data_IF_283318964467
#
_entry.id   IF_283318964467
#
_cell.length_a   1.000
_cell.length_b   1.000
_cell.length_c   1.000
_cell.angle_alpha   90.00
_cell.angle_beta   90.00
_cell.angle_gamma   90.00
#
_symmetry.space_group_name_H-M   'P 1'
#
loop_
_entity.id
_entity.type
_entity.pdbx_description
1 polymer ?
#
# COMPACT_ATOMS: atom_id res chain seq x y z
N UNK A 1 -5.38 3.17 12.50
CA UNK A 1 -4.65 2.80 11.21
C UNK A 1 -3.38 2.78 11.34
N UNK A 2 -2.74 1.53 10.05
CA UNK A 2 -1.20 1.11 10.28
C UNK A 2 -0.53 2.03 9.29
N UNK A 3 0.91 2.81 9.08
CA UNK A 3 1.04 3.60 8.69
C UNK A 3 2.71 3.03 8.53
N UNK A 4 3.78 3.71 7.97
CA UNK A 4 4.97 3.43 8.13
C UNK A 4 6.00 4.58 7.26
N UNK A 5 7.42 4.93 7.75
CA UNK A 5 7.68 5.99 7.64
C UNK A 5 9.48 5.15 7.29
N UNK A 6 9.62 5.16 5.71
CA UNK A 6 10.93 5.02 5.46
C UNK A 6 12.01 5.95 4.97
N UNK A 7 13.28 5.24 5.40
CA UNK A 7 14.20 6.32 5.70
C UNK A 7 15.61 6.02 5.04
N UNK A 8 16.32 6.61 4.27
CA UNK A 8 17.62 6.35 4.03
C UNK A 8 18.24 6.55 5.24
N UNK A 9 19.58 5.34 5.41
CA UNK A 9 20.32 5.70 6.06
C UNK A 9 21.76 6.07 5.54
N UNK A 10 22.10 6.72 6.05
CA UNK A 10 23.53 8.00 5.75
C UNK A 10 24.86 7.36 5.68
N UNK A 11 24.74 6.97 6.89
CA UNK A 11 26.19 6.55 7.49
C UNK A 11 25.94 6.23 9.33
N UNK A 12 26.78 5.28 10.43
CA UNK A 12 26.73 5.39 11.27
C UNK A 12 27.07 6.74 11.71
N UNK A 13 26.79 6.69 12.61
CA UNK A 13 26.93 7.76 13.82
C UNK A 13 28.69 7.82 14.47
N UNK A 14 28.90 7.01 14.68
CA UNK A 14 29.88 6.10 15.61
C UNK A 14 31.12 6.03 14.81
N UNK A 15 32.15 6.78 15.16
CA UNK A 15 33.32 6.50 14.60
C UNK A 15 34.19 5.19 14.29
N UNK A 16 33.49 4.66 15.05
CA UNK A 16 34.16 3.19 15.58
C UNK A 16 34.34 2.36 14.46
N UNK A 17 32.95 2.70 13.84
CA UNK A 17 32.74 1.29 12.50
C UNK A 17 32.65 2.43 11.03
N UNK A 18 33.26 2.37 10.40
CA UNK A 18 32.89 2.17 8.67
C UNK A 18 31.89 2.02 8.19
N UNK A 19 31.36 2.86 7.10
CA UNK A 19 30.29 2.51 5.99
C UNK A 19 30.82 1.12 5.71
N UNK A 20 31.43 0.43 5.61
CA UNK A 20 32.00 -0.78 4.95
C UNK A 20 31.71 -1.84 5.45
N UNK A 21 32.35 -1.70 6.75
CA UNK A 21 32.07 -2.72 7.81
C UNK A 21 30.43 -3.12 8.37
N UNK A 22 29.95 -1.54 8.55
CA UNK A 22 28.21 -1.46 8.46
C UNK A 22 27.72 -2.15 7.65
N UNK A 23 27.97 -1.71 6.28
CA UNK A 23 27.33 -2.67 4.96
C UNK A 23 27.81 -4.28 5.13
N UNK A 24 29.03 -5.11 5.66
CA UNK A 24 29.32 -5.87 5.77
C UNK A 24 28.49 -7.17 6.95
N UNK A 25 28.39 -5.90 7.77
CA UNK A 25 27.74 -6.24 8.88
C UNK A 25 26.24 -6.45 8.66
N UNK A 26 25.31 -5.70 7.75
CA UNK A 26 23.84 -5.51 7.37
C UNK A 26 23.73 -6.69 6.28
N UNK A 27 24.80 -6.64 5.35
CA UNK A 27 24.26 -7.53 4.54
C UNK A 27 24.42 -8.93 5.57
N UNK A 28 25.94 -9.75 5.97
CA UNK A 28 25.55 -11.02 7.05
C UNK A 28 24.59 -10.87 7.70
N UNK A 29 23.97 -10.08 7.93
CA UNK A 29 22.68 -10.23 9.13
C UNK A 29 21.11 -10.31 8.30
N UNK A 30 21.09 -9.93 7.22
CA UNK A 30 19.93 -9.89 6.31
C UNK A 30 20.04 -11.55 5.64
N UNK A 31 21.37 -12.02 5.36
CA UNK A 31 21.43 -13.67 5.15
C UNK A 31 21.26 -14.20 6.06
N UNK A 32 21.84 -14.33 7.68
CA UNK A 32 21.46 -14.95 8.31
C UNK A 32 19.61 -14.94 8.79
N UNK A 33 19.60 -13.99 8.30
CA UNK A 33 17.71 -13.95 9.09
C UNK A 33 16.91 -14.69 7.34
N UNK A 34 17.39 -14.54 6.44
CA UNK A 34 16.99 -15.61 5.30
C UNK A 34 17.15 -16.94 5.66
N UNK A 35 18.47 -17.55 6.50
CA UNK A 35 18.54 -18.65 6.50
C UNK A 35 17.31 -19.43 7.47
N UNK A 36 17.64 -18.55 8.39
CA UNK A 36 16.79 -18.64 9.90
C UNK A 36 15.17 -18.67 9.71
N UNK A 37 14.48 -17.64 8.84
CA UNK A 37 12.94 -17.85 8.51
C UNK A 37 13.04 -19.16 7.17
N UNK A 38 13.96 -19.61 6.66
CA UNK A 38 13.32 -20.76 5.82
C UNK A 38 13.87 -21.74 6.67
N UNK A 39 14.49 -21.83 7.25
CA UNK A 39 14.35 -22.68 8.81
C UNK A 39 12.97 -23.39 9.22
N UNK A 40 12.69 -22.43 9.99
CA UNK A 40 11.27 -21.83 10.35
C UNK A 40 10.17 -22.53 9.14
N UNK A 41 10.31 -22.15 8.13
CA UNK A 41 9.34 -22.31 7.37
C UNK A 41 9.27 -24.04 7.13
N UNK A 42 10.26 -24.93 6.94
CA UNK A 42 10.65 -25.75 6.88
C UNK A 42 10.19 -27.04 7.98
N UNK A 43 10.68 -26.40 9.49
CA UNK A 43 9.89 -26.62 10.34
C UNK A 43 8.40 -27.03 10.23
N UNK A 44 7.93 -25.56 10.22
CA UNK A 44 6.72 -25.19 10.29
C UNK A 44 5.94 -26.45 9.19
N UNK A 45 6.20 -26.34 8.02
CA UNK A 45 5.68 -27.61 6.96
C UNK A 45 5.96 -29.28 7.87
N UNK A 46 6.88 -29.41 8.36
CA UNK A 46 7.46 -30.70 8.92
C UNK A 46 6.14 -30.93 10.29
N UNK A 47 6.01 -30.47 11.12
CA UNK A 47 5.12 -30.32 12.07
C UNK A 47 3.19 -30.28 11.58
N UNK A 48 3.11 -29.75 10.38
CA UNK A 48 1.99 -29.44 10.05
C UNK A 48 1.21 -30.85 9.51
N UNK A 49 2.49 -31.69 8.89
CA UNK A 49 2.43 -32.83 8.21
C UNK A 49 2.37 -33.83 9.11
N UNK A 50 2.32 -33.74 10.61
CA UNK A 50 2.92 -34.59 11.82
C UNK A 50 4.05 -35.64 11.37
N UNK A 51 5.32 -35.15 10.88
CA UNK A 51 6.77 -35.39 10.37
C UNK A 51 6.80 -34.84 12.10
N UNK A 52 8.14 -36.05 12.31
CA UNK A 52 8.93 -35.69 13.75
C UNK A 52 9.50 -34.12 13.20
N UNK A 53 9.25 -33.64 14.46
CA UNK A 53 10.13 -32.51 14.65
C UNK A 53 10.99 -32.50 16.35
N UNK A 54 11.83 -32.44 16.75
CA UNK A 54 12.41 -32.27 17.86
C UNK A 54 12.18 -30.74 18.51
N UNK A 55 11.75 -29.81 17.69
CA UNK A 55 11.60 -28.19 18.10
C UNK A 55 10.44 -27.75 18.61
N UNK A 56 9.72 -28.60 19.80
CA UNK A 56 8.73 -28.31 19.94
C UNK A 56 8.98 -27.77 21.46
N UNK A 57 8.14 -26.88 22.17
CA UNK A 57 8.18 -26.27 23.53
C UNK A 57 6.97 -27.11 24.42
N UNK A 58 7.07 -27.09 25.29
CA UNK A 58 6.30 -27.80 26.80
C UNK A 58 5.00 -27.72 25.91
N UNK A 59 3.77 -26.92 25.17
CA UNK A 59 2.70 -26.66 24.91
C UNK A 59 2.38 -27.59 23.63
N UNK A 60 3.60 -27.94 22.68
CA UNK A 60 3.64 -28.46 21.69
C UNK A 60 3.59 -27.91 20.25
N UNK A 61 3.31 -26.38 20.59
CA UNK A 61 3.82 -25.46 19.90
C UNK A 61 5.81 -25.63 18.88
N UNK A 62 5.31 -25.24 17.86
CA UNK A 62 7.45 -25.67 16.91
C UNK A 62 7.54 -24.12 18.07
N UNK A 63 9.07 -24.53 18.58
CA UNK A 63 9.65 -23.41 18.98
C UNK A 63 10.88 -23.44 18.08
N UNK A 64 11.51 -22.98 17.20
CA UNK A 64 13.38 -22.84 16.77
C UNK A 64 13.58 -22.02 17.10
N UNK A 65 13.87 -21.28 18.20
CA UNK A 65 14.58 -20.36 19.01
C UNK A 65 15.73 -20.92 19.76
N UNK A 66 15.69 -21.89 20.25
CA UNK A 66 16.91 -22.30 21.23
C UNK A 66 18.19 -22.75 19.74
N UNK A 67 17.65 -23.55 18.53
CA UNK A 67 18.51 -24.19 17.72
C UNK A 67 19.02 -22.78 17.30
N UNK A 68 18.04 -22.15 16.60
CA UNK A 68 18.81 -21.00 16.02
C UNK A 68 19.38 -20.05 16.76
N UNK A 69 19.61 -19.53 18.05
CA UNK A 69 20.25 -18.74 19.06
C UNK A 69 21.37 -19.61 19.59
N UNK A 70 21.55 -20.83 19.22
CA UNK A 70 22.57 -21.71 19.26
C UNK A 70 23.98 -21.20 18.37
N UNK A 71 22.90 -21.43 16.77
CA UNK A 71 23.78 -21.79 15.38
C UNK A 71 24.28 -19.82 15.13
N UNK A 72 23.77 -19.07 15.61
CA UNK A 72 23.35 -17.51 15.48
C UNK A 72 23.53 -16.92 16.77
N UNK A 73 25.28 -17.04 17.74
CA UNK A 73 24.95 -16.35 18.85
C UNK A 73 25.54 -14.80 18.81
N UNK A 74 25.96 -14.59 17.80
CA UNK A 74 25.84 -13.08 17.27
C UNK A 74 25.31 -12.03 17.04
N UNK A 75 23.93 -12.87 16.56
CA UNK A 75 22.41 -12.34 16.33
C UNK A 75 21.58 -11.77 17.39
N UNK A 76 21.22 -11.14 17.99
CA UNK A 76 20.31 -10.38 18.83
C UNK A 76 19.22 -11.06 19.01
N UNK A 77 18.65 -11.93 20.65
CA UNK A 77 17.31 -12.54 20.61
C UNK A 77 16.19 -12.06 20.23
N UNK A 78 15.77 -11.06 20.02
CA UNK A 78 14.65 -10.21 19.85
C UNK A 78 14.81 -10.38 18.19
N UNK A 79 15.95 -10.25 17.42
CA UNK A 79 15.81 -10.45 15.93
C UNK A 79 15.42 -11.84 15.30
N UNK A 80 16.20 -12.50 16.24
CA UNK A 80 15.27 -14.22 15.95
C UNK A 80 13.96 -14.20 15.68
N UNK A 81 13.92 -13.86 17.05
CA UNK A 81 11.78 -14.27 17.64
C UNK A 81 11.29 -13.61 16.18
N UNK A 82 11.69 -12.38 16.15
CA UNK A 82 10.90 -11.61 15.03
C UNK A 82 10.75 -12.31 13.53
N UNK A 83 12.74 -12.93 13.37
CA UNK A 83 12.53 -13.56 11.97
C UNK A 83 11.27 -14.51 11.92
N UNK A 84 11.79 -15.94 13.04
CA UNK A 84 10.71 -16.73 13.45
C UNK A 84 8.86 -16.45 13.55
N UNK A 85 8.53 -15.29 14.13
CA UNK A 85 7.33 -14.51 14.50
C UNK A 85 6.74 -14.46 12.72
N UNK A 86 7.88 -13.86 11.85
CA UNK A 86 7.32 -14.07 10.06
C UNK A 86 6.81 -14.66 9.47
N UNK A 87 8.30 -16.02 9.96
CA UNK A 87 7.88 -17.23 9.09
C UNK A 87 6.57 -17.76 9.48
N UNK A 88 6.48 -18.15 10.68
CA UNK A 88 5.31 -18.80 11.27
C UNK A 88 3.95 -17.77 10.56
N UNK A 89 3.92 -16.58 10.78
CA UNK A 89 2.94 -15.52 9.87
C UNK A 89 2.72 -16.05 8.25
N UNK A 90 3.64 -16.36 7.73
CA UNK A 90 3.75 -16.58 6.43
C UNK A 90 3.14 -17.91 6.39
N UNK A 91 3.78 -19.15 6.36
CA UNK A 91 3.23 -20.42 6.70
C UNK A 91 1.92 -20.19 6.75
N UNK A 92 1.40 -20.30 7.77
CA UNK A 92 -0.19 -19.60 8.39
C UNK A 92 -0.95 -19.29 7.04
N UNK A 93 -0.48 -18.38 6.73
CA UNK A 93 -1.40 -17.90 5.23
C UNK A 93 -1.67 -18.81 4.57
N UNK A 94 -0.15 -19.25 3.86
CA UNK A 94 -0.65 -20.20 2.78
C UNK A 94 -0.57 -21.85 3.34
N UNK A 95 -0.50 -22.11 4.26
CA UNK A 95 -0.72 -23.39 4.99
C UNK A 95 -1.52 -24.31 4.10
N UNK A 96 -2.93 -23.89 4.21
CA UNK A 96 -4.04 -24.88 3.32
C UNK A 96 -3.86 -24.96 1.64
N UNK A 97 -3.14 -24.12 1.28
CA UNK A 97 -2.83 -24.03 0.27
C UNK A 97 -1.62 -25.73 -0.21
N UNK A 98 -0.48 -25.00 0.61
CA UNK A 98 0.53 -25.76 0.67
C UNK A 98 0.11 -27.59 0.88
N UNK A 99 -0.79 -27.68 1.99
CA UNK A 99 -1.07 -29.02 2.63
C UNK A 99 -1.58 -29.94 1.15
N UNK A 100 -2.67 -28.82 0.81
CA UNK A 100 -3.44 -29.08 0.01
C UNK A 100 -2.78 -29.61 -2.07
N UNK A 101 -0.87 -29.54 -2.06
CA UNK A 101 -0.49 -29.27 -2.94
C UNK A 101 -0.66 -28.60 -4.03
N UNK A 102 -1.82 -27.20 -3.88
CA UNK A 102 -2.01 -26.28 -4.85
C UNK A 102 -0.81 -25.30 -5.17
N UNK A 103 0.12 -24.92 -4.15
CA UNK A 103 1.10 -24.15 -4.22
C UNK A 103 2.70 -24.67 -3.43
N UNK A 104 3.69 -24.56 -3.88
CA UNK A 104 4.80 -24.56 -3.29
C UNK A 104 5.29 -23.71 -1.68
N UNK A 105 6.02 -24.60 -0.83
CA UNK A 105 6.24 -23.63 0.54
C UNK A 105 6.78 -22.41 -0.19
N UNK A 106 6.36 -21.02 0.45
CA UNK A 106 6.81 -20.22 0.30
C UNK A 106 8.65 -19.85 0.99
N UNK A 107 9.21 -18.99 0.01
CA UNK A 107 11.14 -19.26 0.71
C UNK A 107 11.12 -17.31 0.53
N UNK A 108 11.85 -17.20 1.38
CA UNK A 108 12.71 -15.75 1.41
C UNK A 108 13.73 -16.08 0.84
N UNK A 109 14.21 -14.74 0.05
CA UNK A 109 15.01 -14.85 -0.63
C UNK A 109 16.42 -14.27 -0.26
N UNK A 110 17.28 -14.20 -0.86
CA UNK A 110 18.45 -13.50 -0.63
C UNK A 110 18.44 -11.90 -0.52
N UNK A 111 18.72 -10.96 0.22
CA UNK A 111 18.73 -10.00 0.96
C UNK A 111 17.07 -9.61 1.03
N UNK A 112 16.88 -10.57 2.17
CA UNK A 112 15.58 -10.71 2.92
C UNK A 112 16.15 -9.52 3.89
N UNK A 113 14.31 -8.62 4.38
CA UNK A 113 14.54 -7.58 5.40
C UNK A 113 15.00 -8.14 6.74
N UNK A 114 15.69 -7.46 7.32
CA UNK A 114 16.14 -8.03 8.94
C UNK A 114 14.81 -7.32 9.71
N UNK A 115 13.91 -7.86 10.35
CA UNK A 115 12.82 -7.34 11.37
C UNK A 115 14.00 -6.89 12.56
N UNK A 116 13.46 -5.70 13.09
CA UNK A 116 13.87 -5.14 14.31
C UNK A 116 12.92 -4.98 15.22
N UNK A 117 12.94 -5.39 16.43
CA UNK A 117 11.61 -5.28 17.50
C UNK A 117 11.47 -3.85 18.03
N UNK A 118 10.25 -3.92 18.77
CA UNK A 118 10.11 -2.33 19.08
C UNK A 118 11.71 -2.22 20.17
N UNK A 119 11.74 -2.68 21.08
CA UNK A 119 13.17 -2.76 22.28
C UNK A 119 14.01 -2.81 21.42
N UNK A 120 14.39 -3.05 20.24
CA UNK A 120 15.51 -3.29 19.88
C UNK A 120 16.11 -2.01 19.21
N UNK A 121 15.41 -1.20 18.61
CA UNK A 121 15.31 0.52 18.22
C UNK A 121 14.61 1.60 19.29
N UNK A 122 15.48 2.89 18.88
CA UNK A 122 14.94 4.22 19.50
C UNK A 122 15.68 5.43 18.45
N UNK A 123 14.21 6.07 18.29
CA UNK A 123 14.71 7.48 17.60
C UNK A 123 15.08 8.25 18.21
N UNK A 124 16.47 8.99 17.91
CA UNK A 124 16.97 10.02 18.34
C UNK A 124 16.82 11.28 18.03
N UNK A 125 16.60 12.56 17.87
CA UNK A 125 16.76 14.04 17.79
C UNK A 125 18.31 14.38 18.20
N UNK A 126 19.19 14.37 17.49
CA UNK A 126 20.52 15.36 17.68
C UNK A 126 19.73 16.96 17.73
N UNK A 127 21.29 17.61 18.59
CA UNK A 127 20.93 19.23 18.82
C UNK A 127 20.77 20.07 17.77
N UNK A 128 21.53 19.58 16.78
CA UNK A 128 20.89 19.91 14.99
C UNK A 128 20.20 19.80 14.58
N UNK A 129 19.32 18.89 15.14
CA UNK A 129 17.54 19.00 14.35
C UNK A 129 17.50 17.41 13.79
N UNK A 130 18.71 16.48 13.32
CA UNK A 130 19.10 15.69 12.97
C UNK A 130 18.54 14.43 13.46
N UNK A 131 17.80 13.31 12.71
CA UNK A 131 17.91 12.21 13.43
C UNK A 131 18.17 11.25 13.05
N UNK A 132 18.40 10.30 14.58
CA UNK A 132 19.79 9.12 14.54
C UNK A 132 18.25 7.83 14.96
N UNK A 133 18.69 6.64 14.02
CA UNK A 133 18.20 5.40 15.10
C UNK A 133 19.27 4.41 15.46
N UNK A 134 19.19 4.97 16.91
CA UNK A 134 20.24 3.67 17.86
C UNK A 134 19.57 2.36 17.52
N UNK A 135 20.53 1.49 16.77
CA UNK A 135 19.61 -0.16 16.81
C UNK A 135 21.13 -1.25 17.34
N UNK A 136 19.84 -2.17 17.70
CA UNK A 136 20.79 -3.15 18.46
C UNK A 136 20.84 -4.26 17.45
N UNK A 137 21.93 -3.93 16.57
CA UNK A 137 22.21 -5.29 15.13
C UNK A 137 23.15 -6.68 15.98
N UNK A 138 23.61 -6.27 16.83
CA UNK A 138 24.49 -7.15 17.40
C UNK A 138 24.05 -7.94 18.79
N UNK A 139 24.20 -9.13 19.30
CA UNK A 139 23.96 -10.13 20.69
C UNK A 139 25.30 -8.82 21.66
N UNK A 140 25.31 -9.49 22.65
CA UNK A 140 26.08 -8.59 23.54
C UNK A 140 27.01 -9.45 23.60
N UNK A 141 27.00 -10.48 23.27
CA UNK A 141 28.36 -12.03 23.06
C UNK A 141 29.52 -11.56 21.66
N UNK A 142 28.52 -11.40 20.65
CA UNK A 142 29.33 -10.64 19.36
C UNK A 142 29.48 -9.82 19.48
N UNK A 143 29.18 -8.56 20.48
CA UNK A 143 29.63 -7.05 20.18
C UNK A 143 31.06 -7.22 20.99
N UNK A 144 31.00 -7.64 21.98
CA UNK A 144 32.58 -8.26 22.68
C UNK A 144 33.14 -9.00 21.35
N UNK A 145 33.66 -9.77 20.93
CA UNK A 145 33.99 -10.28 19.99
C UNK A 145 35.05 -9.80 19.01
N UNK A 146 33.30 -8.94 18.66
CA UNK A 146 33.94 -8.09 16.86
C UNK A 146 34.46 -6.60 17.82
N UNK A 147 34.40 -6.18 18.52
CA UNK A 147 34.97 -4.74 19.77
C UNK A 147 34.00 -3.57 19.07
N UNK A 148 32.44 -4.26 18.80
CA UNK A 148 31.46 -3.31 18.21
C UNK A 148 30.74 -2.95 19.63
N UNK A 149 29.98 -1.50 19.62
CA UNK A 149 28.84 -1.07 20.19
C UNK A 149 27.75 -1.92 20.05
N UNK A 150 27.20 -2.90 21.16
CA UNK A 150 26.02 -3.30 21.40
C UNK A 150 24.94 -2.47 20.72
N UNK A 151 24.96 -1.04 20.60
CA UNK A 151 23.89 -0.74 20.11
C UNK A 151 24.42 0.56 18.82
N UNK A 152 23.80 0.57 17.59
CA UNK A 152 24.45 1.39 16.77
C UNK A 152 23.60 2.21 16.51
N UNK A 153 24.35 3.78 16.40
CA UNK A 153 23.39 4.94 15.94
C UNK A 153 23.50 4.84 14.81
N UNK A 154 22.55 5.09 13.85
CA UNK A 154 22.44 5.32 12.62
C UNK A 154 22.26 7.12 12.13
N UNK A 155 22.47 8.06 11.38
CA UNK A 155 22.06 9.04 10.81
C UNK A 155 21.23 8.84 9.78
N UNK A 156 19.79 9.21 9.85
CA UNK A 156 18.60 9.08 8.98
C UNK A 156 18.48 9.83 7.85
N UNK A 157 18.94 9.97 6.60
CA UNK A 157 18.59 11.06 5.67
C UNK A 157 17.33 11.76 6.14
N UNK A 158 17.45 13.53 6.29
CA UNK A 158 16.42 14.29 6.78
C UNK A 158 15.93 15.19 5.35
N UNK A 159 16.19 14.40 4.02
CA UNK A 159 15.47 15.35 2.74
C UNK A 159 14.57 15.15 2.54
N UNK A 160 13.45 15.91 3.83
CA UNK A 160 12.60 15.68 3.66
C UNK A 160 11.30 16.47 2.61
N UNK A 161 11.33 16.01 1.29
CA UNK A 161 10.04 16.48 0.37
C UNK A 161 9.15 15.94 1.10
N UNK A 162 8.94 15.44 1.97
CA UNK A 162 7.39 15.08 2.11
C UNK A 162 7.00 15.46 3.65
N UNK A 163 6.65 16.96 3.89
CA UNK A 163 6.43 17.25 5.25
C UNK A 163 5.55 16.61 6.26
N UNK A 164 4.70 15.49 5.54
CA UNK A 164 3.89 14.29 6.35
C UNK A 164 4.43 13.42 6.56
N UNK A 165 5.82 12.99 5.94
CA UNK A 165 6.83 11.98 6.64
C UNK A 165 8.03 12.71 7.82
N UNK A 166 8.09 14.02 7.83
CA UNK A 166 8.73 14.77 8.98
C UNK A 166 7.61 14.95 10.05
N UNK A 167 6.69 14.96 10.20
CA UNK A 167 5.68 15.11 10.76
C UNK A 167 5.53 13.42 11.75
N UNK A 168 5.48 13.01 11.18
CA UNK A 168 5.48 11.33 11.59
C UNK A 168 6.92 10.91 12.36
N UNK A 169 7.79 11.51 11.77
CA UNK A 169 8.85 10.98 12.58
C UNK A 169 9.08 11.68 14.05
N UNK A 170 8.88 13.00 14.16
CA UNK A 170 8.69 13.95 15.00
C UNK A 170 8.06 12.96 16.12
N UNK A 171 6.60 12.84 15.95
CA UNK A 171 5.53 12.11 16.78
C UNK A 171 6.28 10.38 17.03
N UNK A 172 6.96 9.78 16.07
CA UNK A 172 7.35 8.53 16.42
C UNK A 172 8.92 9.20 17.84
N UNK A 173 9.57 9.90 17.14
CA UNK A 173 10.99 10.22 18.31
C UNK A 173 10.37 10.81 19.61
N UNK A 174 9.28 11.16 19.50
CA UNK A 174 8.47 11.90 20.73
C UNK A 174 8.03 10.61 21.40
N UNK A 175 7.47 9.72 20.76
CA UNK A 175 7.08 8.52 21.46
C UNK A 175 5.67 8.67 21.57
N UNK A 176 5.13 9.84 20.77
CA UNK A 176 3.54 10.47 20.92
C UNK A 176 2.38 9.02 20.34
N UNK A 177 2.97 8.11 19.28
CA UNK A 177 2.10 7.42 18.72
C UNK A 177 3.00 6.01 18.93
N UNK A 178 2.11 5.12 18.98
CA UNK A 178 2.75 3.67 18.82
C UNK A 178 3.20 2.52 17.63
N UNK A 179 3.97 2.36 18.02
CA UNK A 179 5.19 2.11 17.04
C UNK A 179 5.72 0.02 17.06
N UNK A 180 5.12 -0.22 16.07
CA UNK A 180 5.77 -1.49 15.63
C UNK A 180 7.40 -2.19 15.13
N UNK A 181 7.37 -3.27 14.83
CA UNK A 181 8.85 -4.11 14.51
C UNK A 181 9.04 -3.34 13.33
N UNK A 182 9.93 -2.51 13.55
CA UNK A 182 10.94 -1.83 12.38
C UNK A 182 11.40 -3.07 11.19
N UNK A 183 12.03 -2.37 10.21
CA UNK A 183 12.28 -3.39 9.12
C UNK A 183 13.49 -2.78 8.67
N UNK A 184 14.71 -2.97 8.61
CA UNK A 184 15.94 -2.76 7.77
C UNK A 184 16.23 -3.37 6.74
N UNK A 185 15.98 -2.79 5.14
CA UNK A 185 16.33 -2.95 3.94
C UNK A 185 17.09 -2.62 3.00
N UNK A 186 17.80 -3.28 1.96
CA UNK A 186 18.30 -3.11 0.65
C UNK A 186 17.81 -2.96 -0.19
N UNK A 187 17.50 -1.29 -0.82
CA UNK A 187 17.47 -1.16 -2.26
C UNK A 187 18.24 -0.87 -3.20
N UNK A 188 18.82 -1.34 -4.08
CA UNK A 188 19.93 -1.12 -4.92
C UNK A 188 21.27 -1.37 -3.97
N UNK A 189 22.39 -0.06 -3.82
CA UNK A 189 23.24 -0.13 -2.45
C UNK A 189 22.86 0.75 -1.56
N UNK A 190 21.47 1.06 -1.30
CA UNK A 190 21.63 1.86 0.08
C UNK A 190 20.63 1.44 0.68
N UNK A 191 20.79 1.21 2.18
CA UNK A 191 20.09 0.79 3.36
C UNK A 191 18.70 1.80 3.84
N UNK A 192 17.63 1.36 3.91
CA UNK A 192 16.50 1.72 4.28
C UNK A 192 15.71 1.36 5.90
N UNK A 193 15.47 1.96 7.09
CA UNK A 193 15.04 1.76 7.69
C UNK A 193 13.38 2.32 7.51
N UNK A 194 12.74 1.12 7.55
CA UNK A 194 10.74 1.30 7.34
C UNK A 194 10.22 1.10 8.70
N UNK A 195 9.91 2.13 9.58
CA UNK A 195 9.46 2.22 10.82
C UNK A 195 7.66 2.19 10.89
N UNK A 196 7.03 1.01 11.14
CA UNK A 196 5.53 1.26 10.94
C UNK A 196 5.04 1.98 12.42
N UNK A 197 3.79 2.78 12.50
CA UNK A 197 3.23 3.52 13.14
C UNK A 197 2.16 3.13 13.21
N UNK A 198 1.21 3.32 14.25
CA UNK A 198 -0.47 3.81 14.75
C UNK A 198 -0.57 4.98 14.70
N UNK A 199 -1.71 5.58 13.91
CA UNK A 199 -1.84 6.69 13.84
C UNK A 199 -3.73 6.44 14.55
N UNK A 200 -4.37 6.61 15.47
CA UNK A 200 -5.74 6.98 15.66
C UNK A 200 -6.54 7.31 14.24
N UNK A 201 -7.58 6.91 14.58
CA UNK A 201 -8.52 8.26 13.10
C UNK A 201 -8.85 9.30 14.09
N UNK A 202 -9.01 10.55 13.76
CA UNK A 202 -9.95 12.11 14.28
C UNK A 202 -10.95 11.40 14.63
N UNK A 203 -11.00 11.80 15.96
CA UNK A 203 -12.87 11.49 16.33
C UNK A 203 -13.45 11.86 15.09
N UNK A 204 -14.64 11.58 14.53
CA UNK A 204 -15.12 12.58 13.58
C UNK A 204 -15.68 13.66 14.50
N UNK A 205 -15.21 15.00 14.20
CA UNK A 205 -15.05 16.22 14.80
C UNK A 205 -16.63 16.26 14.62
N UNK A 206 -16.93 16.82 15.42
CA UNK A 206 -18.69 17.46 16.00
C UNK A 206 -18.82 18.70 14.86
N UNK A 207 -18.05 18.55 13.92
CA UNK A 207 -18.15 19.85 12.19
C UNK A 207 -18.71 18.69 10.90
N UNK A 208 -18.90 17.48 11.52
CA UNK A 208 -19.44 16.80 10.25
C UNK A 208 -20.67 16.52 9.92
N UNK A 209 -21.54 16.47 9.20
CA UNK A 209 -22.47 16.33 8.85
C UNK A 209 -23.40 15.08 8.21
N UNK A 210 -23.76 13.92 9.55
CA UNK A 210 -23.92 12.95 9.34
C UNK A 210 -25.07 12.20 7.86
N UNK A 211 -25.61 13.29 7.74
CA UNK A 211 -27.00 13.14 6.94
C UNK A 211 -26.41 13.85 5.41
N UNK A 212 -25.26 14.21 5.57
CA UNK A 212 -24.93 14.54 3.71
C UNK A 212 -23.93 13.40 3.47
N UNK A 213 -24.11 13.16 2.00
CA UNK A 213 -23.37 11.60 2.01
C UNK A 213 -23.00 12.22 0.52
N UNK A 214 -21.42 11.64 0.15
CA UNK A 214 -20.97 11.73 -1.31
C UNK A 214 -20.70 10.59 -1.79
N UNK A 215 -21.90 10.27 -3.09
CA UNK A 215 -21.84 9.25 -3.48
C UNK A 215 -20.23 9.34 -4.63
N UNK A 216 -19.74 8.14 -4.76
CA UNK A 216 -18.45 8.29 -6.17
C UNK A 216 -18.13 7.24 -7.04
N UNK A 217 -18.54 7.61 -7.80
CA UNK A 217 -18.67 6.61 -9.52
C UNK A 217 -17.54 7.00 -10.38
N UNK A 218 -16.98 5.23 -11.10
CA UNK A 218 -15.94 4.98 -11.13
C UNK A 218 -16.15 4.16 -13.03
N UNK A 219 -15.21 5.31 -13.67
CA UNK A 219 -15.09 4.23 -15.37
C UNK A 219 -16.20 4.09 -16.06
N UNK A 220 -16.81 5.50 -17.07
CA UNK A 220 -17.38 5.18 -17.67
C UNK A 220 -16.58 6.17 -19.02
N UNK A 221 -16.73 7.11 -18.24
CA UNK A 221 -16.13 8.17 -19.51
C UNK A 221 -14.97 8.87 -18.49
N UNK A 222 -15.44 9.02 -17.05
CA UNK A 222 -14.32 10.38 -16.32
C UNK A 222 -13.82 8.71 -15.27
N UNK A 223 -12.30 9.12 -15.18
CA UNK A 223 -12.07 8.41 -14.07
C UNK A 223 -12.81 7.93 -12.57
N UNK A 224 -13.04 9.16 -12.08
CA UNK A 224 -13.98 9.13 -10.93
C UNK A 224 -15.12 10.96 -11.17
N UNK A 225 -15.99 10.50 -10.65
CA UNK A 225 -17.35 11.82 -10.48
C UNK A 225 -17.58 11.04 -9.20
N UNK A 226 -18.27 12.71 -8.40
CA UNK A 226 -18.65 12.83 -7.26
C UNK A 226 -20.01 13.31 -7.42
N UNK A 227 -21.02 13.41 -6.57
CA UNK A 227 -22.31 13.99 -6.24
C UNK A 227 -22.38 13.98 -4.79
N UNK A 228 -23.18 14.42 -4.31
CA UNK A 228 -23.84 14.71 -2.60
C UNK A 228 -25.38 14.13 -3.31
N UNK A 229 -26.12 13.62 -2.03
CA UNK A 229 -27.63 13.67 -2.16
C UNK A 229 -28.18 14.62 -1.60
N UNK A 230 -27.48 15.98 -0.94
CA UNK A 230 -28.77 16.61 -0.74
C UNK A 230 -28.26 17.86 -1.80
N UNK A 231 -26.53 18.28 -1.90
CA UNK A 231 -26.07 19.50 -2.69
C UNK A 231 -26.30 19.03 -3.97
N UNK A 232 -26.15 20.32 -4.30
CA UNK A 232 -25.90 20.48 -6.25
C UNK A 232 -24.68 20.41 -6.48
N UNK A 233 -23.37 20.55 -5.58
CA UNK A 233 -21.75 20.71 -6.15
C UNK A 233 -21.81 19.64 -6.79
N UNK A 234 -20.76 19.13 -7.94
CA UNK A 234 -20.27 18.11 -8.67
C UNK A 234 -18.97 18.45 -9.20
N UNK A 235 -18.68 17.36 -9.88
CA UNK A 235 -17.16 17.17 -10.03
C UNK A 235 -16.59 16.10 -10.78
N UNK A 236 -15.47 15.51 -11.83
CA UNK A 236 -15.21 14.68 -12.47
C UNK A 236 -13.71 14.89 -12.68
N UNK A 237 -13.16 13.67 -12.76
CA UNK A 237 -11.80 13.38 -13.06
C UNK A 237 -11.65 13.20 -14.71
N UNK A 238 -11.71 13.84 -15.62
CA UNK A 238 -11.02 13.71 -17.15
C UNK A 238 -10.37 12.33 -16.94
N UNK A 239 -10.87 11.15 -17.85
CA UNK A 239 -9.67 10.26 -18.31
C UNK A 239 -9.04 10.25 -19.37
N UNK A 240 -8.33 11.23 -20.02
CA UNK A 240 -7.85 11.51 -20.71
C UNK A 240 -6.35 11.48 -20.65
N UNK A 241 -5.79 11.88 -19.28
CA UNK A 241 -4.64 12.03 -18.89
C UNK A 241 -3.75 10.62 -18.87
N UNK A 242 -5.01 9.90 -17.87
CA UNK A 242 -4.42 8.62 -18.11
C UNK A 242 -4.70 7.72 -19.23
N UNK A 243 -5.73 7.64 -19.85
CA UNK A 243 -5.31 7.48 -21.28
C UNK A 243 -4.05 7.61 -22.00
N UNK A 244 -3.87 8.82 -22.78
CA UNK A 244 -3.02 9.34 -23.24
C UNK A 244 -1.74 8.72 -22.63
N UNK A 245 -1.24 8.78 -21.17
CA UNK A 245 -0.24 7.89 -20.51
C UNK A 245 -0.06 6.60 -20.65
N UNK A 246 -1.15 5.86 -20.94
CA UNK A 246 -1.48 4.21 -20.94
C UNK A 246 -1.13 4.27 -22.61
N UNK A 247 -1.30 4.83 -23.64
CA UNK A 247 -0.75 4.61 -24.97
C UNK A 247 0.46 4.82 -25.45
N UNK A 248 1.05 5.61 -24.93
CA UNK A 248 2.35 6.08 -24.65
C UNK A 248 3.29 4.52 -23.84
N UNK A 249 2.82 4.39 -22.78
CA UNK A 249 3.76 3.05 -22.03
C UNK A 249 3.28 1.89 -22.93
N UNK A 250 2.05 1.85 -23.54
CA UNK A 250 1.80 0.51 -24.40
C UNK A 250 2.98 0.68 -25.42
N UNK A 251 3.29 1.45 -26.70
CA UNK A 251 4.15 1.67 -27.36
C UNK A 251 5.47 1.64 -27.24
N UNK A 252 5.59 1.97 -25.91
CA UNK A 252 7.06 2.28 -25.38
C UNK A 252 7.46 0.64 -25.07
N UNK A 253 6.55 0.02 -24.59
CA UNK A 253 6.77 -1.35 -24.17
C UNK A 253 6.93 -2.19 -25.24
N UNK A 254 6.05 -2.25 -26.27
CA UNK A 254 6.26 -3.09 -27.89
C UNK A 254 7.48 -2.44 -28.93
N UNK A 255 7.79 -0.93 -28.60
CA UNK A 255 9.12 -0.93 -29.03
C UNK A 255 10.52 -1.53 -28.63
N UNK A 256 10.45 -2.22 -26.83
CA UNK A 256 11.40 -2.51 -26.35
C UNK A 256 11.59 -3.73 -26.23
N UNK A 257 10.47 -4.40 -26.85
CA UNK A 257 10.40 -5.84 -27.13
C UNK A 257 11.28 -6.09 -28.37
N UNK A 258 10.11 -5.43 -29.47
CA UNK A 258 10.76 -5.33 -30.62
C UNK A 258 12.44 -5.19 -31.09
N UNK A 259 13.04 -4.25 -29.96
CA UNK A 259 14.55 -3.80 -29.72
C UNK A 259 15.13 -5.06 -29.59
N UNK A 260 14.47 -6.15 -28.60
CA UNK A 260 15.42 -7.24 -27.90
C UNK A 260 15.99 -7.82 -28.88
N UNK A 261 15.47 -8.49 -29.97
CA UNK A 261 16.01 -9.09 -31.17
C UNK A 261 17.32 -8.69 -31.36
N UNK A 262 17.63 -7.31 -31.83
CA UNK A 262 18.72 -6.33 -31.97
C UNK A 262 19.69 -5.98 -31.22
N UNK A 263 19.51 -6.32 -29.23
CA UNK A 263 20.28 -5.48 -28.40
C UNK A 263 21.24 -6.76 -28.16
N UNK A 264 22.47 -6.47 -27.36
CA UNK A 264 23.41 -6.90 -27.21
C UNK A 264 23.33 -7.62 -25.76
N UNK A 265 22.03 -7.47 -25.27
CA UNK A 265 21.82 -8.74 -23.89
C UNK A 265 21.12 -10.37 -24.36
N UNK A 266 21.35 -10.07 -25.68
CA UNK A 266 20.72 -11.51 -25.83
C UNK A 266 21.61 -12.58 -25.75
N UNK A 267 21.84 -13.58 -24.87
CA UNK A 267 22.71 -14.96 -24.11
C UNK A 267 23.09 -14.34 -22.71
N UNK A 268 22.89 -13.34 -22.48
CA UNK A 268 23.17 -13.11 -21.00
C UNK A 268 21.91 -13.22 -19.64
N UNK A 269 20.99 -14.30 -19.97
CA UNK A 269 20.06 -14.52 -19.25
C UNK A 269 18.61 -13.65 -19.14
N UNK A 270 18.13 -14.25 -18.71
CA UNK A 270 16.15 -13.46 -18.48
C UNK A 270 16.20 -12.16 -17.88
N UNK A 271 17.03 -12.04 -16.77
CA UNK A 271 17.37 -11.03 -16.40
C UNK A 271 17.76 -10.00 -17.03
N UNK A 272 18.77 -9.70 -17.60
CA UNK A 272 19.17 -9.00 -18.37
C UNK A 272 18.11 -8.50 -19.50
N UNK A 273 17.52 -9.27 -20.03
CA UNK A 273 17.02 -9.54 -21.34
C UNK A 273 15.69 -8.89 -20.76
N UNK A 274 14.82 -9.14 -19.34
CA UNK A 274 13.76 -8.14 -18.87
C UNK A 274 14.28 -6.98 -18.40
N UNK A 275 15.51 -6.46 -17.99
CA UNK A 275 15.95 -5.59 -17.48
C UNK A 275 15.39 -4.34 -18.13
N UNK A 276 15.04 -3.73 -19.34
CA UNK A 276 14.30 -2.35 -19.46
C UNK A 276 12.44 -2.45 -19.56
N UNK A 277 12.25 -4.01 -19.90
CA UNK A 277 10.77 -4.19 -19.48
C UNK A 277 10.38 -3.65 -17.71
N UNK A 278 10.98 -4.41 -16.95
CA UNK A 278 11.07 -4.26 -15.35
C UNK A 278 11.12 -2.54 -14.93
N UNK A 279 12.41 -1.93 -16.01
CA UNK A 279 11.89 -0.63 -15.02
C UNK A 279 10.68 0.48 -15.74
N UNK A 280 10.50 -0.11 -17.46
CA UNK A 280 8.98 0.68 -17.44
C UNK A 280 8.22 0.07 -16.59
N UNK A 281 7.62 -1.24 -16.36
CA UNK A 281 6.75 -1.14 -15.60
C UNK A 281 7.21 -0.69 -14.17
N UNK A 282 8.57 -0.48 -13.27
CA UNK A 282 8.47 -0.15 -11.87
C UNK A 282 8.00 1.94 -12.14
N UNK A 283 7.83 2.34 -13.62
CA UNK A 283 7.67 3.58 -13.82
C UNK A 283 6.16 3.80 -13.61
N UNK A 284 5.98 2.72 -14.61
CA UNK A 284 4.73 2.94 -14.69
C UNK A 284 3.63 2.52 -13.50
N UNK A 285 4.07 1.66 -12.77
CA UNK A 285 3.69 1.17 -11.56
C UNK A 285 3.77 2.82 -10.45
N UNK A 286 4.97 3.11 -10.39
CA UNK A 286 4.91 5.06 -9.82
C UNK A 286 4.11 5.62 -10.26
N UNK A 287 4.07 5.71 -11.16
CA UNK A 287 3.20 7.16 -11.95
C UNK A 287 1.51 6.24 -11.58
N UNK A 288 1.31 5.34 -11.86
CA UNK A 288 -0.06 4.82 -10.94
C UNK A 288 -0.38 5.04 -9.46
N UNK A 289 0.75 4.49 -8.87
CA UNK A 289 0.44 4.86 -7.67
C UNK A 289 0.34 6.33 -6.87
N UNK A 290 0.99 7.36 -7.82
CA UNK A 290 0.61 9.06 -7.59
C UNK A 290 -0.19 9.47 -7.91
N UNK A 291 -0.48 9.21 -9.29
CA UNK A 291 -1.90 9.42 -9.54
C UNK A 291 -3.27 8.97 -8.75
N UNK A 292 -3.60 7.94 -8.29
CA UNK A 292 -4.01 7.55 -7.29
C UNK A 292 -4.20 7.80 -6.22
N UNK A 293 -2.93 8.64 -5.57
CA UNK A 293 -2.90 9.24 -4.36
C UNK A 293 -3.53 10.52 -4.45
N UNK A 294 -3.14 11.32 -5.63
CA UNK A 294 -3.88 12.73 -6.08
C UNK A 294 -5.18 12.49 -5.99
N UNK A 295 -5.57 11.62 -7.09
CA UNK A 295 -6.97 11.39 -6.98
C UNK A 295 -8.10 11.20 -5.84
N UNK A 296 -7.23 9.91 -4.79
CA UNK A 296 -7.64 9.89 -3.51
C UNK A 296 -7.87 11.13 -2.53
N UNK A 297 -6.78 11.87 -2.90
CA UNK A 297 -6.37 12.97 -2.10
C UNK A 297 -7.83 14.00 -2.31
N UNK A 298 -7.86 14.45 -3.40
CA UNK A 298 -9.15 14.98 -4.07
C UNK A 298 -10.37 15.01 -3.79
N UNK A 299 -10.71 13.87 -3.83
CA UNK A 299 -11.75 13.40 -3.71
C UNK A 299 -12.17 13.52 -1.98
N UNK A 300 -11.21 13.32 -1.17
CA UNK A 300 -11.44 13.22 0.21
C UNK A 300 -11.26 14.92 1.02
N UNK A 301 -10.44 15.77 0.25
CA UNK A 301 -10.31 17.32 0.42
C UNK A 301 -11.63 17.84 0.55
N UNK A 302 -12.40 17.27 -0.75
CA UNK A 302 -13.62 18.03 -0.97
C UNK A 302 -14.94 17.26 0.29
N UNK A 303 -14.81 16.11 0.51
CA UNK A 303 -15.73 15.64 1.34
C UNK A 303 -15.85 16.76 2.54
N UNK A 304 -13.90 16.44 3.10
CA UNK A 304 -13.86 17.54 4.39
C UNK A 304 -14.05 18.57 4.01
N UNK A 305 -14.01 19.57 2.98
CA UNK A 305 -14.03 21.19 2.41
C UNK A 305 -15.79 21.43 2.60
N UNK A 306 -16.86 20.63 2.25
CA UNK A 306 -17.98 20.38 2.57
C UNK A 306 -19.01 19.91 3.76
N UNK A 307 -18.14 19.30 4.37
CA UNK A 307 -18.27 18.67 5.78
C UNK A 307 -18.92 17.43 5.71
N UNK A 308 -18.81 16.76 4.73
CA UNK A 308 -19.63 15.54 4.50
C UNK A 308 -19.12 14.03 5.37
N UNK A 309 -20.09 13.76 6.06
CA UNK A 309 -20.08 12.81 6.95
C UNK A 309 -19.54 11.14 6.37
N UNK A 310 -19.75 10.79 5.29
CA UNK A 310 -20.04 9.64 4.42
C UNK A 310 -19.92 9.48 3.09
N UNK A 311 -18.59 8.80 2.27
CA UNK A 311 -18.52 8.48 1.11
C UNK A 311 -19.05 7.12 1.02
N UNK A 312 -20.24 7.04 -0.55
CA UNK A 312 -20.41 5.92 -0.90
C UNK A 312 -19.77 5.47 -2.01
N UNK A 313 -18.88 4.51 -1.94
CA UNK A 313 -18.29 4.27 -3.49
C UNK A 313 -18.64 3.02 -3.88
N UNK A 314 -18.83 3.11 -5.32
CA UNK A 314 -19.13 2.22 -6.35
C UNK A 314 -18.22 0.50 -5.98
N UNK A 315 -19.13 -0.26 -5.37
CA UNK A 315 -18.34 -1.26 -5.47
C UNK A 315 -18.43 -2.67 -6.68
N UNK A 316 -18.73 -1.97 -7.98
CA UNK A 316 -18.47 -2.51 -9.09
C UNK A 316 -16.82 -2.37 -9.57
N UNK A 317 -15.98 -3.54 -9.54
CA UNK A 317 -14.79 -3.90 -10.15
C UNK A 317 -15.45 -3.79 -12.03
N UNK A 318 -15.81 -2.96 -12.55
CA UNK A 318 -16.13 -3.58 -13.88
C UNK A 318 -15.15 -3.31 -14.79
N UNK A 319 -14.11 -4.46 -14.57
CA UNK A 319 -13.37 -4.87 -15.53
C UNK A 319 -14.45 -6.01 -16.53
N UNK A 320 -15.65 -5.53 -17.18
CA UNK A 320 -16.41 -6.23 -18.31
C UNK A 320 -15.06 -6.69 -19.07
N UNK A 321 -14.57 -8.35 -18.71
CA UNK A 321 -14.33 -8.90 -19.96
C UNK A 321 -15.28 -8.86 -21.12
N UNK A 322 -14.90 -7.98 -22.18
CA UNK A 322 -15.43 -8.02 -22.95
C UNK A 322 -15.54 -6.60 -24.22
N UNK A 323 -15.56 -5.14 -23.03
CA UNK A 323 -15.67 -3.85 -23.56
C UNK A 323 -14.35 -3.22 -23.59
N UNK A 324 -13.34 -3.42 -24.46
CA UNK A 324 -12.47 -2.44 -24.86
C UNK A 324 -12.74 -0.94 -24.27
N UNK A 325 -13.76 -0.60 -24.19
CA UNK A 325 -14.59 1.08 -24.03
C UNK A 325 -14.27 1.57 -22.42
N UNK A 326 -14.15 0.57 -21.84
CA UNK A 326 -13.95 0.97 -20.34
C UNK A 326 -12.52 2.01 -19.94
N UNK A 327 -12.27 2.76 -19.68
CA UNK A 327 -11.09 3.31 -19.23
C UNK A 327 -10.31 3.08 -18.21
N UNK A 328 -10.93 1.90 -17.10
CA UNK A 328 -10.07 1.61 -16.33
C UNK A 328 -10.21 0.01 -16.15
N UNK A 329 -10.50 -0.73 -17.30
CA UNK A 329 -9.94 -1.66 -17.88
C UNK A 329 -8.68 -1.76 -17.59
N UNK A 330 -7.48 -1.63 -17.16
CA UNK A 330 -5.81 -1.32 -17.53
C UNK A 330 -5.68 -0.81 -15.96
N UNK A 331 -6.64 0.02 -15.45
CA UNK A 331 -6.43 0.62 -14.42
C UNK A 331 -6.63 -0.44 -12.48
N UNK A 332 -5.52 -0.30 -11.59
CA UNK A 332 -6.04 -0.65 -10.40
C UNK A 332 -7.12 -0.16 -9.63
N UNK A 333 -8.42 -0.34 -9.86
CA UNK A 333 -9.60 0.76 -9.52
C UNK A 333 -9.30 0.22 -7.62
N UNK A 334 -8.81 -0.89 -7.37
CA UNK A 334 -9.09 -1.51 -5.91
C UNK A 334 -7.69 -0.52 -5.26
N UNK A 335 -6.59 -0.19 -5.78
CA UNK A 335 -5.85 0.35 -5.19
C UNK A 335 -5.91 1.96 -4.84
N UNK A 336 -7.06 2.49 -5.95
CA UNK A 336 -7.37 4.07 -5.59
C UNK A 336 -8.81 3.82 -4.61
N UNK A 337 -9.51 3.07 -4.83
CA UNK A 337 -10.22 2.68 -3.42
C UNK A 337 -9.99 2.95 -2.12
N UNK A 338 -8.89 1.66 -1.96
CA UNK A 338 -8.36 1.45 -0.70
C UNK A 338 -7.31 3.09 -0.16
N UNK A 339 -6.90 3.57 -1.29
CA UNK A 339 -6.33 4.84 -0.74
C UNK A 339 -7.47 5.77 -0.27
N UNK A 340 -8.33 5.79 -1.04
CA UNK A 340 -10.09 6.81 -0.78
C UNK A 340 -10.32 6.39 0.55
N UNK A 341 -10.61 5.21 1.51
CA UNK A 341 -11.09 4.66 2.59
C UNK A 341 -10.12 5.12 3.65
N UNK A 342 -8.45 5.18 3.21
CA UNK A 342 -7.66 4.97 3.99
C UNK A 342 -7.25 6.52 4.31
N UNK A 343 -7.57 7.47 3.27
CA UNK A 343 -7.51 8.75 3.75
C UNK A 343 -8.71 9.50 4.21
N UNK A 344 -10.14 8.81 4.28
CA UNK A 344 -11.48 9.31 4.56
C UNK A 344 -11.14 8.84 5.77
N UNK A 345 -10.62 7.71 6.14
CA UNK A 345 -10.82 7.65 7.98
C UNK A 345 -9.81 8.24 8.85
N UNK A 346 -8.78 8.80 8.30
CA UNK A 346 -7.92 9.53 8.77
C UNK A 346 -8.66 10.69 8.83
N UNK A 347 -9.69 11.46 8.35
CA UNK A 347 -10.46 12.65 8.73
C UNK A 347 -11.41 12.45 9.14
N UNK A 348 -11.97 10.86 9.64
CA UNK A 348 -13.29 10.69 10.63
C UNK A 348 -14.18 10.71 9.74
N UNK A 349 -14.14 10.51 8.29
CA UNK A 349 -15.17 10.27 7.03
C UNK A 349 -15.43 9.02 7.44
N UNK A 350 -16.70 8.60 7.06
CA UNK A 350 -16.92 6.81 6.90
C UNK A 350 -16.90 6.65 5.62
N UNK A 351 -16.50 5.13 5.25
CA UNK A 351 -16.74 4.76 3.24
C UNK A 351 -17.43 3.54 3.44
N UNK A 352 -18.00 3.66 2.88
CA UNK A 352 -19.22 2.41 2.59
C UNK A 352 -19.27 2.22 1.13
N UNK A 353 -18.72 0.63 0.39
CA UNK A 353 -18.62 0.40 -0.62
C UNK A 353 -20.06 0.12 -1.36
N UNK A 354 -21.01 0.35 -2.15
CA UNK A 354 -22.41 0.12 -2.13
C UNK A 354 -22.28 -0.76 -3.26
N UNK A 355 -23.82 -1.84 -3.66
CA UNK A 355 -23.54 -2.42 -5.01
C UNK A 355 -25.20 -1.78 -5.30
N UNK A 356 -25.03 -1.03 -5.87
CA UNK A 356 -26.42 -0.15 -6.53
C UNK A 356 -27.02 -0.60 -7.95
N UNK A 357 -27.61 -1.66 -8.26
CA UNK A 357 -28.64 -1.96 -9.37
C UNK A 357 -28.47 -0.96 -10.16
N UNK A 358 -28.47 -1.48 -11.54
CA UNK A 358 -28.92 -0.13 -12.96
C UNK A 358 -27.92 1.14 -12.09
N UNK A 359 -26.75 1.19 -11.72
CA UNK A 359 -26.28 2.80 -11.06
C UNK A 359 -26.26 3.69 -12.48
N UNK A 360 -26.16 2.85 -13.32
CA UNK A 360 -25.68 4.13 -14.51
C UNK A 360 -27.27 4.36 -15.54
N UNK A 361 -28.02 3.11 -15.72
CA UNK A 361 -29.10 3.21 -16.59
C UNK A 361 -30.30 4.20 -15.18
N UNK A 362 -30.17 3.76 -14.37
CA UNK A 362 -30.96 4.81 -13.39
C UNK A 362 -31.32 6.19 -13.05
N UNK A 363 -32.50 6.79 -13.22
CA UNK A 363 -32.48 7.86 -12.61
C UNK A 363 -32.49 8.53 -11.87
N UNK A 364 -31.23 9.19 -11.13
CA UNK A 364 -30.90 9.66 -9.64
C UNK A 364 -32.44 10.37 -9.01
N UNK A 365 -33.42 10.83 -10.06
CA UNK A 365 -34.29 11.92 -9.43
C UNK A 365 -35.94 11.52 -9.63
N UNK A 366 -36.06 9.96 -10.53
CA UNK A 366 -37.42 9.87 -10.41
C UNK A 366 -36.97 7.89 -10.39
N UNK A 367 -35.90 7.48 -10.56
CA UNK A 367 -36.12 6.25 -10.33
C UNK A 367 -36.20 5.31 -11.68
N UNK A 368 -36.45 6.00 -12.67
CA UNK A 368 -37.02 5.13 -13.97
C UNK A 368 -36.15 4.48 -14.33
N UNK A 369 -35.54 3.61 -14.83
CA UNK A 369 -34.38 2.95 -15.44
C UNK A 369 -34.66 3.13 -17.11
N UNK A 370 -32.94 3.32 -17.60
CA UNK A 370 -33.55 3.68 -18.82
C UNK A 370 -31.90 2.91 -19.56
N UNK A 371 -31.99 2.53 -21.20
CA UNK A 371 -30.91 2.76 -21.48
C UNK A 371 -29.79 4.07 -21.79
N UNK A 372 -28.39 4.03 -21.60
CA UNK A 372 -27.63 4.96 -21.76
C UNK A 372 -27.50 4.95 -23.15
N UNK A 373 -27.53 5.79 -24.35
CA UNK A 373 -26.77 5.83 -25.17
C UNK A 373 -25.41 6.32 -25.24
N UNK A 374 -24.59 5.03 -25.22
CA UNK A 374 -22.82 5.07 -24.86
C UNK A 374 -22.29 6.06 -25.74
N UNK A 375 -22.75 6.50 -27.01
CA UNK A 375 -21.97 7.60 -27.31
C UNK A 375 -21.99 9.09 -27.04
N UNK A 376 -22.61 9.51 -25.90
CA UNK A 376 -22.89 10.56 -25.31
C UNK A 376 -22.00 10.91 -23.98
N UNK A 377 -21.52 11.41 -23.79
CA UNK A 377 -21.29 11.37 -22.06
C UNK A 377 -22.15 12.39 -21.67
N UNK A 378 -23.38 11.98 -21.63
CA UNK A 378 -24.61 12.74 -21.34
C UNK A 378 -25.98 11.61 -20.69
N UNK A 379 -26.22 12.35 -19.97
CA UNK A 379 -27.43 11.70 -19.48
C UNK A 379 -28.98 12.11 -19.52
N UNK A 380 -29.73 12.03 -19.99
CA UNK A 380 -31.39 12.69 -20.57
C UNK A 380 -32.46 11.68 -19.88
N UNK A 381 -33.15 11.96 -18.58
CA UNK A 381 -34.00 11.15 -18.12
C UNK A 381 -35.65 11.43 -18.87
N UNK A 382 -36.02 10.36 -19.82
CA UNK A 382 -37.31 10.71 -20.77
C UNK A 382 -38.28 10.39 -20.12
N UNK A 383 -38.56 9.65 -18.97
CA UNK A 383 -39.54 9.87 -17.94
C UNK A 383 -39.67 11.84 -17.51
N UNK A 384 -38.58 11.90 -16.69
CA UNK A 384 -38.93 13.02 -15.78
C UNK A 384 -38.12 14.55 -16.19
N UNK A 385 -37.53 14.10 -17.48
CA UNK A 385 -36.73 15.73 -18.35
C UNK A 385 -35.56 15.42 -17.34
N UNK A 386 -34.87 14.92 -16.27
CA UNK A 386 -33.97 15.02 -15.18
C UNK A 386 -32.62 14.96 -16.65
N UNK A 387 -32.00 16.64 -16.63
CA UNK A 387 -30.89 16.53 -17.94
C UNK A 387 -31.01 17.17 -19.03
N UNK A 388 -32.30 17.86 -19.09
CA UNK A 388 -32.67 18.58 -20.34
C UNK A 388 -32.10 19.91 -20.14
N UNK A 389 -31.54 20.81 -19.04
CA UNK A 389 -31.34 22.03 -19.04
C UNK A 389 -30.33 22.16 -17.35
N UNK A 390 -29.32 22.21 -17.58
CA UNK A 390 -28.37 22.48 -16.42
C UNK A 390 -28.03 24.06 -16.43
N UNK A 391 -28.74 25.11 -15.82
CA UNK A 391 -29.17 26.08 -15.91
C UNK A 391 -27.36 27.12 -15.74
N UNK A 392 -26.74 26.28 -14.56
CA UNK A 392 -25.31 27.25 -14.45
C UNK A 392 -24.11 26.08 -15.72
N UNK A 393 -24.62 25.89 -16.24
CA UNK A 393 -22.99 25.35 -17.50
C UNK A 393 -23.63 26.17 -19.45
N UNK A 394 -22.66 26.63 -19.79
CA UNK A 394 -22.80 26.83 -21.18
C UNK A 394 -23.10 25.73 -22.25
N UNK A 395 -23.21 24.66 -22.13
CA UNK A 395 -23.74 23.49 -22.68
C UNK A 395 -24.54 22.55 -22.21
N UNK A 396 -25.31 23.04 -20.86
CA UNK A 396 -26.77 22.58 -20.40
C UNK A 396 -27.09 21.01 -20.37
N UNK A 397 -25.98 20.03 -20.08
CA UNK A 397 -26.27 18.48 -19.79
C UNK A 397 -25.69 18.27 -18.88
N UNK A 398 -26.57 17.23 -18.17
CA UNK A 398 -25.68 16.24 -16.63
C UNK A 398 -24.95 14.67 -17.67
N UNK A 399 -23.95 14.49 -17.12
CA UNK A 399 -23.44 13.69 -17.31
C UNK A 399 -23.68 11.86 -16.64
N UNK A 400 -23.61 10.93 -17.67
CA UNK A 400 -23.52 9.60 -17.08
C UNK A 400 -22.89 8.88 -15.47
N UNK A 401 -21.84 9.76 -15.61
CA UNK A 401 -21.17 9.61 -14.50
C UNK A 401 -21.80 10.24 -13.04
N UNK A 402 -21.90 11.46 -13.22
CA UNK A 402 -22.50 12.45 -12.23
C UNK A 402 -24.13 11.88 -12.36
N UNK A 403 -24.96 11.29 -13.05
CA UNK A 403 -25.87 11.09 -12.69
C UNK A 403 -25.61 9.75 -11.94
N UNK A 404 -24.65 8.42 -12.02
CA UNK A 404 -24.05 7.62 -11.30
C UNK A 404 -23.76 8.22 -9.85
N UNK A 405 -23.21 8.62 -9.88
CA UNK A 405 -22.19 9.09 -8.19
C UNK A 405 -23.76 9.84 -7.65
N UNK A 406 -24.46 10.18 -8.16
CA UNK A 406 -25.76 10.92 -7.23
C UNK A 406 -26.69 9.69 -6.72
N UNK A 407 -26.79 8.41 -7.96
CA UNK A 407 -27.25 7.26 -7.52
C UNK A 407 -26.89 7.05 -6.06
N UNK A 408 -25.54 6.86 -6.13
CA UNK A 408 -24.65 6.30 -5.03
C UNK A 408 -25.24 6.93 -3.74
N UNK A 409 -25.01 8.44 -3.89
CA UNK A 409 -25.16 9.35 -2.68
C UNK A 409 -26.63 9.00 -1.83
N UNK A 410 -27.64 9.08 -3.02
CA UNK A 410 -29.13 8.75 -2.39
C UNK A 410 -28.96 7.32 -2.12
N UNK A 411 -28.16 6.68 -2.29
CA UNK A 411 -28.39 4.85 -1.84
C UNK A 411 -29.02 4.57 -0.61
N UNK A 412 -29.68 4.08 -0.03
CA UNK A 412 -29.96 3.34 1.18
C UNK A 412 -29.22 2.37 1.52
N UNK A 413 -28.31 2.01 2.99
CA UNK A 413 -27.06 1.51 2.76
C UNK A 413 -28.02 0.12 3.71
N UNK A 414 -28.83 0.67 4.26
CA UNK A 414 -29.68 -0.21 5.49
C UNK A 414 -28.26 -0.90 6.56
N UNK A 415 -28.30 -1.45 7.44
CA UNK A 415 -27.13 -1.76 8.36
C UNK A 415 -25.84 -2.42 7.35
N UNK A 416 -25.65 -2.26 6.53
CA UNK A 416 -24.38 -2.76 5.60
C UNK A 416 -23.11 -1.97 6.32
N UNK A 417 -22.52 -2.92 6.92
CA UNK A 417 -21.05 -2.66 7.57
C UNK A 417 -20.12 -1.87 7.03
N UNK A 418 -19.52 -0.43 7.43
CA UNK A 418 -18.47 0.12 6.76
C UNK A 418 -17.43 -0.80 6.22
N UNK A 419 -16.67 -0.10 5.74
CA UNK A 419 -15.22 -1.44 4.42
C UNK A 419 -14.09 -1.51 5.52
#
# INVERSE_FOLDING_TARGET
>A
MQRSITLKILRPRDEKISWEEMGYLLGGLSMKVCRMSNFCMTHHLLHALKLETELLNPRGDLYCYPVLAEEYPEVPSGIICAAETRARKLFKRSAAKVLRSETSLPSFRKDSSIPIPVAGYRILQDGDGNYCAEIQLISRQGAKTQKLPGRICLVLADNWRDKSAKSALQKVAAGKVRRGVATLFRAKKDWYLCIPYVTEPADIGENFEPGLVMGVAFGMFDVLAYGFNTLLKRGAISGEEVLSHQDKFMARRKKIQEQYAWSGRKGQGREDALKPLRHLYEVEKNYRDLVNNRYAKWVVDIAVKNRCGEIHLDSGNSTSKGNKEILLSHWSLYDLKDKICRKAEEKGIRVTECNVPNLRTRCSHCGTEQAVENRKRMFLCKNCGYGTTDKNKSNGYISADYNAARNLAVYDTGDTEPV
#
